data_IF_057325641030
#
_entry.id   IF_057325641030
#
_cell.length_a   1.000
_cell.length_b   1.000
_cell.length_c   1.000
_cell.angle_alpha   90.00
_cell.angle_beta   90.00
_cell.angle_gamma   90.00
#
_symmetry.space_group_name_H-M   'P 1'
#
loop_
_entity.id
_entity.type
_entity.pdbx_description
1 polymer ?
#
# COMPACT_ATOMS: atom_id res chain seq x y z
N UNK A 1 -37.54 -65.43 -8.12
CA UNK A 1 -37.12 -64.91 -6.94
C UNK A 1 -35.62 -63.96 -7.67
N UNK A 2 -35.49 -62.97 -8.39
CA UNK A 2 -34.65 -62.47 -8.82
C UNK A 2 -33.65 -61.02 -7.39
N UNK A 3 -32.65 -61.42 -6.84
CA UNK A 3 -32.58 -60.77 -6.05
C UNK A 3 -31.10 -59.79 -7.04
N UNK A 4 -31.73 -58.57 -7.50
CA UNK A 4 -30.81 -57.65 -7.94
C UNK A 4 -29.63 -57.29 -7.15
N UNK A 5 -28.58 -57.48 -7.08
CA UNK A 5 -27.69 -56.78 -6.17
C UNK A 5 -27.23 -55.43 -7.14
N UNK A 6 -27.32 -54.17 -7.06
CA UNK A 6 -26.77 -53.07 -6.88
C UNK A 6 -25.40 -53.00 -6.76
N UNK A 7 -24.42 -52.98 -7.58
CA UNK A 7 -23.10 -52.50 -7.37
C UNK A 7 -23.34 -50.72 -7.66
N UNK A 8 -22.70 -50.13 -6.35
CA UNK A 8 -22.68 -48.82 -6.10
C UNK A 8 -21.28 -48.93 -6.71
N UNK A 9 -20.80 -48.48 -7.60
CA UNK A 9 -19.02 -48.38 -8.07
C UNK A 9 -19.42 -46.66 -7.85
N UNK A 10 -18.48 -46.38 -6.37
CA UNK A 10 -17.98 -45.27 -5.89
C UNK A 10 -16.90 -44.64 -6.88
N UNK A 11 -17.23 -43.88 -8.07
CA UNK A 11 -16.08 -43.07 -8.44
C UNK A 11 -15.27 -42.34 -7.99
N UNK A 12 -14.03 -42.77 -7.14
CA UNK A 12 -13.22 -41.37 -6.67
C UNK A 12 -12.51 -40.66 -7.92
N UNK A 13 -13.16 -39.49 -7.87
CA UNK A 13 -12.98 -38.00 -8.56
C UNK A 13 -11.40 -37.38 -8.14
N UNK A 14 -10.69 -38.29 -8.76
CA UNK A 14 -9.32 -37.60 -7.93
C UNK A 14 -9.42 -36.07 -8.62
N UNK A 15 -10.13 -35.32 -8.23
CA UNK A 15 -9.46 -33.62 -8.61
C UNK A 15 -8.31 -33.24 -8.17
N UNK A 16 -7.36 -33.63 -9.35
CA UNK A 16 -5.79 -32.96 -9.12
C UNK A 16 -6.15 -31.36 -9.27
N UNK A 17 -6.58 -31.10 -7.70
CA UNK A 17 -6.23 -29.70 -7.19
C UNK A 17 -5.22 -28.94 -7.46
N UNK A 18 -4.91 -28.22 -8.46
CA UNK A 18 -3.61 -28.42 -9.07
C UNK A 18 -3.34 -26.87 -7.30
N UNK A 19 -2.33 -27.95 -6.74
CA UNK A 19 -1.88 -26.71 -5.38
C UNK A 19 -1.07 -25.65 -5.98
N UNK A 20 -2.34 -24.40 -6.30
CA UNK A 20 -1.93 -23.29 -6.61
C UNK A 20 -1.02 -22.61 -4.74
N UNK A 21 0.30 -23.13 -4.97
CA UNK A 21 0.46 -21.85 -3.46
C UNK A 21 -0.39 -20.91 -3.21
N UNK A 22 -1.52 -21.13 -2.66
CA UNK A 22 -1.91 -19.55 -1.92
C UNK A 22 -0.94 -19.03 -1.23
N UNK A 23 0.22 -18.20 -1.88
CA UNK A 23 0.81 -17.48 -0.68
C UNK A 23 -0.32 -16.81 0.47
N UNK A 24 0.19 -17.15 0.91
CA UNK A 24 -0.66 -16.50 2.66
C UNK A 24 -0.01 -15.20 2.52
N UNK A 25 -0.91 -14.54 2.04
CA UNK A 25 -0.61 -12.83 2.02
C UNK A 25 -0.83 -12.53 3.32
N UNK A 26 0.68 -12.10 3.80
CA UNK A 26 1.12 -11.72 4.86
C UNK A 26 0.19 -10.69 5.05
N UNK A 27 -1.02 -11.07 6.22
CA UNK A 27 -1.44 -9.55 7.01
C UNK A 27 -0.44 -8.78 7.79
N UNK A 28 0.77 -9.46 7.72
CA UNK A 28 1.60 -8.55 8.41
C UNK A 28 1.31 -6.82 8.40
N UNK A 29 1.65 -5.82 9.23
CA UNK A 29 1.32 -4.31 8.68
C UNK A 29 2.56 -3.91 7.99
N UNK A 30 2.19 -3.05 7.17
CA UNK A 30 3.06 -2.52 5.72
C UNK A 30 3.30 -0.97 6.01
N UNK A 31 4.46 -0.77 5.79
CA UNK A 31 5.19 0.82 6.08
C UNK A 31 5.24 1.78 4.93
N UNK A 32 5.14 2.33 4.98
CA UNK A 32 5.24 3.60 4.04
C UNK A 32 5.99 5.15 4.78
N UNK A 33 7.08 4.89 3.81
CA UNK A 33 7.83 6.66 4.59
C UNK A 33 7.32 7.37 3.25
N UNK A 34 7.42 8.79 3.03
CA UNK A 34 6.95 9.55 1.59
C UNK A 34 7.92 10.87 2.81
N UNK A 35 8.91 10.59 1.92
CA UNK A 35 9.94 12.60 1.68
C UNK A 35 9.33 13.18 0.83
N UNK A 36 8.40 14.44 1.00
CA UNK A 36 8.20 15.07 0.19
C UNK A 36 8.75 16.56 0.19
N UNK A 37 9.43 16.68 -0.57
CA UNK A 37 10.38 18.14 -0.69
C UNK A 37 9.27 19.46 -1.11
N UNK A 38 7.86 20.28 -0.76
CA UNK A 38 7.39 21.22 -0.93
C UNK A 38 8.04 22.19 -1.65
N UNK A 39 7.93 22.59 -3.20
CA UNK A 39 8.09 23.95 -3.16
C UNK A 39 7.57 24.72 -2.84
N UNK A 40 5.93 24.89 -3.85
CA UNK A 40 4.91 25.89 -3.55
C UNK A 40 3.94 24.89 -2.84
N UNK A 41 3.74 25.65 -1.93
CA UNK A 41 2.40 24.56 -0.68
C UNK A 41 1.41 24.86 -1.30
N UNK A 42 1.11 26.46 -1.67
CA UNK A 42 -0.52 26.46 -2.22
C UNK A 42 -0.64 25.41 -3.21
N UNK A 43 -0.24 25.64 -4.00
CA UNK A 43 -0.21 24.57 -5.33
C UNK A 43 0.00 23.15 -5.24
N UNK A 44 0.59 22.92 -4.19
CA UNK A 44 1.08 21.91 -3.23
C UNK A 44 -0.88 21.05 -3.32
N UNK A 45 -1.19 22.06 -2.01
CA UNK A 45 -2.48 22.11 -1.66
C UNK A 45 -3.69 22.17 -2.25
N UNK A 46 -3.78 23.03 -3.77
CA UNK A 46 -4.17 23.08 -4.91
C UNK A 46 -4.42 21.80 -5.90
N UNK A 47 -3.36 21.16 -5.69
CA UNK A 47 -3.18 19.68 -6.36
C UNK A 47 -4.50 18.56 -6.22
N UNK A 48 -5.18 18.37 -5.44
CA UNK A 48 -5.68 17.69 -5.00
C UNK A 48 -5.56 16.14 -3.67
N UNK A 49 -4.08 16.47 -3.44
CA UNK A 49 -3.26 15.94 -1.91
C UNK A 49 -4.43 15.63 -1.10
N UNK A 50 -5.31 16.67 -0.82
CA UNK A 50 -6.23 16.15 0.42
C UNK A 50 -7.13 15.06 0.40
N UNK A 51 -8.03 14.79 -1.30
CA UNK A 51 -8.49 13.38 -1.33
C UNK A 51 -7.72 12.74 -1.44
N UNK A 52 -6.07 12.41 -2.20
CA UNK A 52 -5.32 11.20 -1.97
C UNK A 52 -5.26 11.08 -0.47
N UNK A 53 -5.16 11.87 0.17
CA UNK A 53 -4.98 11.54 1.92
C UNK A 53 -6.24 10.93 2.05
N UNK A 54 -7.56 11.32 1.99
CA UNK A 54 -8.76 10.86 2.58
C UNK A 54 -8.86 9.16 1.80
N UNK A 55 -8.67 9.01 0.62
CA UNK A 55 -8.59 7.92 0.08
C UNK A 55 -7.47 7.01 0.69
N UNK A 56 -6.21 7.20 1.31
CA UNK A 56 -5.21 6.88 1.96
C UNK A 56 -5.74 6.30 3.28
N UNK A 57 -6.40 6.94 4.00
CA UNK A 57 -7.45 6.90 5.23
C UNK A 57 -8.34 6.48 4.97
N UNK A 58 -9.48 5.78 4.19
CA UNK A 58 -10.25 4.81 3.79
C UNK A 58 -9.76 3.40 3.39
N UNK A 59 -8.97 3.17 2.81
CA UNK A 59 -8.19 2.23 3.10
C UNK A 59 -7.86 1.43 4.42
N UNK A 60 -7.89 2.23 5.41
CA UNK A 60 -7.30 1.69 6.82
C UNK A 60 -5.92 2.22 6.81
N UNK A 61 -5.45 2.40 6.13
CA UNK A 61 -3.97 3.14 6.55
C UNK A 61 -4.06 4.33 7.52
N UNK A 62 -3.26 4.31 8.43
CA UNK A 62 -2.98 5.34 9.92
C UNK A 62 -1.59 6.07 9.20
N UNK A 63 -1.90 7.31 9.29
CA UNK A 63 -0.64 8.51 9.71
C UNK A 63 -0.11 7.89 10.85
N UNK A 64 1.47 7.60 11.21
CA UNK A 64 2.22 7.56 12.50
C UNK A 64 2.52 8.79 12.97
N UNK A 65 3.42 9.33 12.10
CA UNK A 65 4.35 10.35 12.63
C UNK A 65 4.47 11.38 10.97
N UNK A 66 4.87 12.63 10.90
CA UNK A 66 5.32 13.79 10.47
C UNK A 66 4.61 14.66 10.30
N UNK A 67 4.97 15.54 9.08
CA UNK A 67 4.17 16.58 8.95
C UNK A 67 5.06 17.77 7.84
N UNK A 68 4.87 18.70 8.04
CA UNK A 68 5.56 20.10 7.73
C UNK A 68 6.76 20.25 8.57
N UNK A 69 7.92 20.31 8.01
CA UNK A 69 8.84 20.98 9.35
C UNK A 69 8.94 20.02 10.72
N UNK A 70 8.22 18.82 10.59
CA UNK A 70 8.55 17.98 11.94
C UNK A 70 9.76 16.79 11.75
N UNK A 71 10.61 17.11 11.59
CA UNK A 71 12.20 16.29 10.72
C UNK A 71 13.40 16.99 11.30
N UNK A 72 14.00 16.13 11.89
CA UNK A 72 15.47 17.02 12.48
C UNK A 72 16.22 15.99 11.80
N UNK A 73 17.53 16.48 11.33
CA UNK A 73 18.50 15.96 10.54
C UNK A 73 19.37 15.87 11.98
N UNK A 74 19.86 14.93 12.07
CA UNK A 74 21.44 14.51 12.81
C UNK A 74 22.60 14.62 11.88
N UNK A 75 22.95 14.45 10.48
CA UNK A 75 24.07 14.24 9.85
C UNK A 75 24.24 15.57 9.32
N UNK A 76 23.71 16.40 9.28
CA UNK A 76 23.99 17.91 9.03
C UNK A 76 23.16 17.90 7.04
N UNK A 77 22.53 16.71 7.03
CA UNK A 77 21.87 16.94 5.34
C UNK A 77 20.45 18.20 5.66
N UNK A 78 20.33 19.09 4.67
CA UNK A 78 18.58 19.27 5.37
C UNK A 78 17.49 18.25 4.98
N UNK A 79 16.57 18.14 5.66
CA UNK A 79 15.73 17.20 5.58
C UNK A 79 14.53 17.49 4.39
N UNK A 80 13.69 16.69 3.76
CA UNK A 80 12.59 17.28 2.93
C UNK A 80 11.82 18.34 4.21
N UNK A 81 10.80 18.95 3.52
CA UNK A 81 10.23 19.82 4.45
C UNK A 81 8.96 19.00 5.06
N UNK A 82 8.75 18.44 4.31
CA UNK A 82 7.57 16.91 4.67
C UNK A 82 7.74 15.95 4.70
N UNK A 83 7.83 15.20 5.86
CA UNK A 83 8.26 13.76 6.23
C UNK A 83 6.43 13.19 6.49
N UNK A 84 6.56 11.68 5.97
CA UNK A 84 4.82 11.20 6.49
C UNK A 84 5.59 9.80 6.39
N UNK A 85 4.90 9.17 8.31
CA UNK A 85 4.73 7.39 8.16
C UNK A 85 3.54 7.06 7.73
N UNK A 86 3.04 6.25 7.35
CA UNK A 86 2.02 5.45 7.06
C UNK A 86 2.42 4.31 7.79
N UNK A 87 1.17 3.58 7.76
CA UNK A 87 0.93 2.34 8.63
C UNK A 87 -0.08 1.69 7.63
N UNK A 88 -0.12 0.37 7.06
CA UNK A 88 -1.02 -0.02 6.16
C UNK A 88 -1.54 -1.35 6.76
N UNK A 89 -2.47 -1.86 6.59
CA UNK A 89 -3.01 -3.11 7.16
C UNK A 89 -2.36 -4.24 6.65
N UNK A 90 -2.05 -4.31 5.21
CA UNK A 90 -0.98 -5.07 4.60
C UNK A 90 0.09 -4.27 3.48
N UNK A 91 0.69 -5.10 2.62
CA UNK A 91 1.27 -5.09 1.44
C UNK A 91 -0.06 -4.94 0.38
N UNK A 92 -0.68 -6.02 0.14
CA UNK A 92 -1.83 -5.42 -1.05
C UNK A 92 -2.23 -4.41 -0.98
N UNK A 93 -2.52 -3.74 0.28
CA UNK A 93 -3.81 -2.54 0.72
C UNK A 93 -2.48 -1.75 0.06
N UNK A 94 -1.71 -1.38 0.54
CA UNK A 94 -0.76 -0.29 -0.14
C UNK A 94 -0.49 -0.56 -1.42
N UNK A 95 0.12 -1.53 -2.09
CA UNK A 95 0.21 -2.16 -3.49
C UNK A 95 -1.16 -1.53 -4.08
N UNK A 96 -2.18 -1.74 -4.05
CA UNK A 96 -3.74 -1.04 -4.29
C UNK A 96 -3.72 0.59 -4.65
N UNK A 97 -3.65 0.78 -3.66
CA UNK A 97 -3.68 2.85 -2.50
C UNK A 97 -2.33 3.18 -3.32
N UNK A 98 -0.99 2.74 -4.04
CA UNK A 98 -0.20 2.72 -4.58
C UNK A 98 0.11 3.00 -5.92
N UNK A 99 -0.56 1.95 -6.44
CA UNK A 99 -1.02 1.58 -8.01
C UNK A 99 -2.40 2.97 -8.31
N UNK A 100 -3.55 2.80 -7.78
CA UNK A 100 -4.95 3.49 -8.39
C UNK A 100 -5.06 4.95 -7.84
N UNK A 101 -4.31 5.54 -6.56
CA UNK A 101 -4.42 7.14 -5.80
C UNK A 101 -2.95 7.49 -6.05
N UNK A 102 -2.06 7.05 -5.80
CA UNK A 102 -0.98 7.67 -5.28
C UNK A 102 -0.62 7.91 -6.52
N UNK A 103 0.11 6.99 -7.36
CA UNK A 103 1.11 7.00 -8.94
C UNK A 103 0.12 8.19 -9.89
N UNK A 104 -1.17 8.11 -9.81
CA UNK A 104 -2.05 8.75 -10.75
C UNK A 104 -1.93 10.39 -10.38
N UNK A 105 -2.09 10.52 -9.12
CA UNK A 105 -1.82 12.16 -8.49
C UNK A 105 -0.69 12.77 -8.62
N UNK A 106 0.41 11.85 -8.49
CA UNK A 106 2.12 12.03 -9.08
C UNK A 106 2.46 12.47 -10.21
N UNK A 107 1.94 11.12 -11.26
CA UNK A 107 1.82 12.33 -12.30
C UNK A 107 1.25 12.92 -12.94
N UNK A 108 -0.06 13.70 -12.43
CA UNK A 108 -0.67 14.89 -12.63
C UNK A 108 0.18 16.21 -11.84
N UNK A 109 1.06 15.57 -10.94
CA UNK A 109 1.62 17.03 -10.33
C UNK A 109 3.11 16.81 -10.67
N UNK A 110 3.18 15.75 -11.72
CA UNK A 110 4.75 15.90 -12.24
C UNK A 110 5.28 16.71 -12.92
N UNK A 111 6.22 17.31 -13.04
CA UNK A 111 6.73 19.03 -13.88
C UNK A 111 6.41 20.13 -13.26
N UNK A 112 5.06 19.88 -12.46
CA UNK A 112 4.19 21.34 -12.45
C UNK A 112 5.27 22.11 -11.27
N UNK A 113 6.72 21.75 -11.30
CA UNK A 113 7.53 22.27 -10.00
C UNK A 113 6.72 22.41 -8.86
N UNK A 114 6.13 21.85 -7.95
CA UNK A 114 5.38 21.91 -6.95
C UNK A 114 5.83 21.23 -5.93
N UNK A 115 6.38 19.66 -6.34
CA UNK A 115 7.01 19.12 -5.04
C UNK A 115 8.04 18.11 -5.79
N UNK A 116 8.84 17.79 -4.92
CA UNK A 116 9.65 16.24 -5.19
C UNK A 116 9.39 15.19 -4.52
N UNK A 117 9.21 14.17 -5.13
CA UNK A 117 8.81 12.87 -3.98
C UNK A 117 10.20 11.76 -3.72
N UNK A 118 10.17 11.58 -2.69
CA UNK A 118 11.14 9.73 -2.32
C UNK A 118 10.13 9.20 -1.88
N UNK A 119 9.07 8.35 -1.99
CA UNK A 119 8.30 7.17 -1.38
C UNK A 119 9.01 6.04 -1.45
N UNK A 120 8.90 4.96 -0.22
CA UNK A 120 9.72 3.99 0.15
C UNK A 120 8.64 2.96 1.13
N UNK A 121 8.53 1.94 0.62
CA UNK A 121 7.89 0.79 1.29
C UNK A 121 9.12 0.25 1.80
N UNK A 122 8.29 -0.44 3.31
CA UNK A 122 9.09 -1.25 4.35
C UNK A 122 8.27 -2.45 5.12
N UNK A 123 8.78 -3.41 4.81
CA UNK A 123 7.97 -4.50 5.79
C UNK A 123 8.53 -4.24 6.88
N UNK A 124 7.05 -4.85 8.12
CA UNK A 124 7.12 -4.84 9.12
C UNK A 124 8.65 -5.57 9.32
N UNK A 125 9.10 -5.64 10.34
CA UNK A 125 10.53 -6.15 10.96
C UNK A 125 9.85 -7.42 11.27
N UNK A 126 10.46 -8.71 11.12
CA UNK A 126 10.17 -10.08 11.41
C UNK A 126 10.33 -10.55 12.99
N UNK A 127 9.57 -10.55 14.09
CA UNK A 127 9.67 -11.24 15.19
C UNK A 127 10.54 -12.46 15.52
#
# INVERSE_FOLDING_TARGET
MLKSALLVTAGIVLCAGGIGALQAQSNAPYYEVAEINVIDQPAYEASGVDKVRDQIKASGAKMLAGGYNKTTSYDGAPPANRYLIFQYPDKATHDKISTEVIRPWQEKVKGKSTSTFRIVGVEAAGQ
#
